data_IF_558111549718
#
_entry.id   IF_558111549718
#
_cell.length_a   1.000
_cell.length_b   1.000
_cell.length_c   1.000
_cell.angle_alpha   90.00
_cell.angle_beta   90.00
_cell.angle_gamma   90.00
#
_symmetry.space_group_name_H-M   'P 1'
#
loop_
_entity.id
_entity.type
_entity.pdbx_description
1 polymer ?
#
# COMPACT_ATOMS: atom_id res chain seq x y z
N UNK A 1 7.98 -11.15 16.55
CA UNK A 1 6.99 -9.93 16.98
C UNK A 1 6.47 -9.55 15.66
N UNK A 2 5.31 -9.88 15.31
CA UNK A 2 4.26 -9.38 14.45
C UNK A 2 3.45 -7.95 14.57
N UNK A 3 3.77 -7.07 13.31
CA UNK A 3 2.59 -6.52 13.08
C UNK A 3 1.76 -6.32 12.70
N UNK A 4 0.75 -6.05 12.71
CA UNK A 4 -0.51 -5.95 11.67
C UNK A 4 -0.71 -4.51 11.23
N UNK A 5 -0.54 -3.99 10.19
CA UNK A 5 -1.31 -2.53 9.91
C UNK A 5 -3.08 -2.84 8.98
N UNK A 6 -3.95 -2.15 9.26
CA UNK A 6 -4.41 -2.22 8.50
C UNK A 6 -5.13 -0.36 8.25
N UNK A 7 -4.97 -0.27 6.62
CA UNK A 7 -5.48 1.02 6.09
C UNK A 7 -6.77 0.99 5.81
N UNK A 8 -7.62 1.68 5.81
CA UNK A 8 -8.57 1.91 5.27
C UNK A 8 -8.83 2.92 4.76
N UNK A 9 -9.50 3.68 3.46
CA UNK A 9 -10.01 4.88 3.27
C UNK A 9 -10.73 4.29 2.45
N UNK A 10 -11.25 5.83 1.55
CA UNK A 10 -12.29 5.89 0.21
C UNK A 10 -11.77 5.73 -1.13
N UNK A 11 -12.52 5.43 -2.40
CA UNK A 11 -12.01 5.23 -3.71
C UNK A 11 -13.05 6.13 -4.54
N UNK A 12 -13.12 6.62 -5.19
CA UNK A 12 -14.15 7.10 -6.15
C UNK A 12 -14.33 6.27 -6.93
N UNK A 13 -15.35 5.97 -7.03
CA UNK A 13 -15.93 4.97 -8.58
C UNK A 13 -14.88 4.89 -9.57
N UNK A 14 -14.73 5.39 -9.76
CA UNK A 14 -13.44 5.80 -11.46
C UNK A 14 -12.36 5.43 -11.20
N UNK A 15 -11.64 5.22 -10.09
CA UNK A 15 -10.32 4.65 -9.61
C UNK A 15 -10.44 3.38 -9.27
N UNK A 16 -11.46 2.82 -8.85
CA UNK A 16 -11.78 0.90 -8.56
C UNK A 16 -10.95 0.35 -9.42
N UNK A 17 -11.33 0.30 -10.42
CA UNK A 17 -10.16 -0.76 -11.16
C UNK A 17 -8.44 -0.32 -11.00
N UNK A 18 -7.95 0.93 -10.84
CA UNK A 18 -7.19 0.88 -10.79
C UNK A 18 -6.08 0.52 -9.61
N UNK A 19 -7.37 0.85 -8.34
CA UNK A 19 -6.75 0.30 -6.91
C UNK A 19 -6.69 -1.16 -7.20
N UNK A 20 -7.93 -1.63 -7.55
CA UNK A 20 -7.60 -3.13 -7.51
C UNK A 20 -6.59 -3.70 -8.43
N UNK A 21 -5.96 -3.49 -9.54
CA UNK A 21 -4.92 -3.61 -9.97
C UNK A 21 -3.37 -3.50 -9.11
N UNK A 22 -3.63 -2.28 -8.75
CA UNK A 22 -2.54 -1.96 -7.77
C UNK A 22 -2.57 -3.13 -7.02
N UNK A 23 -3.28 -3.12 -6.35
CA UNK A 23 -3.49 -4.15 -5.00
C UNK A 23 -3.22 -5.69 -5.00
N UNK A 24 -3.89 -6.14 -6.23
CA UNK A 24 -3.45 -7.72 -6.76
C UNK A 24 -2.23 -7.47 -7.16
N UNK A 25 -0.91 -6.46 -7.61
CA UNK A 25 0.37 -6.61 -7.93
C UNK A 25 0.82 -6.73 -7.01
N UNK A 26 0.58 -6.09 -5.21
CA UNK A 26 0.94 -6.24 -4.03
C UNK A 26 0.50 -7.60 -3.78
N UNK A 27 -0.61 -8.30 -3.27
CA UNK A 27 -0.62 -9.73 -3.35
C UNK A 27 -0.35 -10.87 -3.88
N UNK A 28 0.33 -10.35 -5.27
CA UNK A 28 0.68 -11.24 -5.99
C UNK A 28 2.27 -11.49 -5.60
N UNK A 29 2.59 -10.99 -4.96
CA UNK A 29 4.43 -10.71 -4.56
C UNK A 29 5.02 -9.78 -5.69
N UNK A 30 4.98 -9.33 -6.40
CA UNK A 30 4.81 -8.60 -7.53
C UNK A 30 4.95 -7.16 -6.86
N UNK A 31 6.02 -6.80 -5.67
CA UNK A 31 6.50 -5.65 -5.70
C UNK A 31 7.16 -4.52 -5.53
N UNK A 32 8.26 -4.85 -6.83
CA UNK A 32 9.00 -4.73 -7.29
C UNK A 32 8.40 -3.76 -8.53
N UNK A 33 9.65 -4.05 -10.04
CA UNK A 33 9.50 -2.89 -11.24
C UNK A 33 7.71 -3.17 -11.72
N UNK A 34 7.14 -4.49 -11.17
CA UNK A 34 5.54 -4.27 -12.02
C UNK A 34 4.77 -2.96 -11.73
N UNK A 35 5.18 -3.50 -10.18
CA UNK A 35 4.63 -2.14 -9.13
C UNK A 35 4.78 -0.99 -9.22
N UNK A 36 6.18 -0.41 -9.99
CA UNK A 36 6.49 0.50 -10.28
C UNK A 36 6.06 1.39 -11.58
N UNK A 37 6.15 0.46 -11.87
CA UNK A 37 5.78 1.07 -13.60
C UNK A 37 4.62 1.21 -13.80
N UNK A 38 3.56 0.71 -12.83
CA UNK A 38 2.46 0.79 -12.97
C UNK A 38 1.93 2.19 -12.55
N UNK A 39 2.46 2.00 -11.44
CA UNK A 39 2.11 3.54 -10.09
C UNK A 39 2.75 4.95 -11.29
N UNK A 40 4.16 4.44 -11.61
CA UNK A 40 4.90 5.85 -12.53
C UNK A 40 3.61 6.17 -13.74
N UNK A 41 2.96 4.90 -14.27
CA UNK A 41 1.87 5.29 -15.21
C UNK A 41 0.47 5.85 -15.01
N UNK A 42 0.15 5.27 -14.01
CA UNK A 42 -0.96 5.31 -13.74
C UNK A 42 -1.70 6.68 -12.22
N UNK A 43 -0.50 6.56 -11.76
CA UNK A 43 -0.61 7.47 -10.62
C UNK A 43 1.09 8.34 -10.13
N UNK A 44 1.77 9.32 -11.28
CA UNK A 44 2.66 9.69 -11.05
C UNK A 44 3.47 10.69 -10.57
N UNK A 45 2.17 11.35 -9.70
CA UNK A 45 2.35 11.99 -8.65
C UNK A 45 2.62 11.10 -7.16
N UNK A 46 2.48 10.09 -7.29
CA UNK A 46 2.58 8.45 -6.05
C UNK A 46 3.77 8.28 -6.08
N UNK A 47 4.97 8.30 -7.22
CA UNK A 47 5.84 7.35 -7.30
C UNK A 47 6.88 8.06 -6.61
N UNK A 48 7.20 9.05 -5.87
CA UNK A 48 8.39 9.27 -5.04
C UNK A 48 7.83 8.60 -3.16
N UNK A 49 6.53 8.99 -3.57
CA UNK A 49 6.30 7.99 -1.48
C UNK A 49 6.31 6.39 -1.91
N UNK A 50 5.86 6.06 -3.36
CA UNK A 50 6.15 4.80 -3.26
C UNK A 50 7.51 4.20 -3.08
N UNK A 51 8.62 4.82 -3.84
CA UNK A 51 9.88 4.40 -3.91
C UNK A 51 10.47 4.99 -2.31
N UNK A 52 10.44 5.28 -1.40
CA UNK A 52 10.73 5.72 -0.11
C UNK A 52 10.21 4.47 0.80
N UNK A 53 8.38 3.86 0.36
CA UNK A 53 8.05 3.21 1.06
C UNK A 53 9.11 1.52 0.83
N UNK A 54 9.08 1.35 -0.82
CA UNK A 54 9.95 0.16 -0.96
C UNK A 54 11.26 0.26 -0.48
N UNK A 55 12.15 0.91 -0.45
CA UNK A 55 13.72 1.68 0.16
C UNK A 55 13.57 0.98 1.86
N UNK A 56 12.51 1.42 2.62
CA UNK A 56 12.17 0.81 3.94
C UNK A 56 12.10 -0.68 3.71
N UNK A 57 11.51 -1.63 3.02
CA UNK A 57 11.31 -2.66 3.07
C UNK A 57 13.01 -3.63 2.13
N UNK A 58 13.85 -2.65 1.51
CA UNK A 58 14.79 -3.03 1.19
C UNK A 58 16.05 -3.25 2.29
N UNK A 59 16.36 -1.74 2.96
CA UNK A 59 17.12 -1.95 3.95
C UNK A 59 16.82 -3.27 5.18
N UNK A 60 15.36 -3.64 5.14
CA UNK A 60 15.77 -4.52 6.36
C UNK A 60 15.71 -5.86 5.20
N UNK A 61 15.60 -6.07 4.38
CA UNK A 61 15.82 -7.22 3.57
C UNK A 61 14.34 -7.95 3.46
N UNK A 62 13.43 -7.53 2.93
CA UNK A 62 12.23 -7.40 3.10
C UNK A 62 11.19 -7.24 1.78
N UNK A 63 9.86 -7.26 1.99
CA UNK A 63 8.95 -6.83 1.21
C UNK A 63 8.07 -6.38 1.19
N UNK A 64 7.08 -5.45 0.74
CA UNK A 64 5.91 -5.21 1.13
C UNK A 64 4.72 -6.26 1.59
N UNK A 65 4.03 -6.74 2.45
CA UNK A 65 3.29 -7.74 2.58
C UNK A 65 2.30 -7.24 2.62
N UNK A 66 1.28 -7.49 1.63
CA UNK A 66 0.13 -7.34 1.92
C UNK A 66 -0.47 -8.47 2.29
N UNK A 67 -1.19 -8.89 3.26
CA UNK A 67 -1.88 -10.27 3.22
C UNK A 67 -3.05 -10.40 2.51
N UNK A 68 -3.95 -9.25 2.69
CA UNK A 68 -6.00 -9.37 2.01
C UNK A 68 -5.94 -7.81 1.76
N UNK A 69 -6.64 -7.61 0.87
CA UNK A 69 -7.49 -6.40 0.58
C UNK A 69 -8.78 -6.31 0.18
N UNK A 70 -9.84 -5.59 0.83
CA UNK A 70 -10.76 -5.39 0.57
C UNK A 70 -11.44 -3.95 -0.13
N UNK A 71 -11.98 -3.79 -1.19
CA UNK A 71 -12.82 -3.01 -2.17
C UNK A 71 -13.78 -3.23 -2.60
N UNK A 72 -14.92 -2.80 -1.62
CA UNK A 72 -16.63 -2.53 -2.30
C UNK A 72 -17.15 -1.01 -1.83
N UNK A 73 -17.82 -1.16 -2.65
CA UNK A 73 -18.85 0.02 -2.62
C UNK A 73 -17.80 1.58 -2.52
N UNK A 74 -16.73 2.03 -3.04
CA UNK A 74 -15.85 2.75 -2.93
C UNK A 74 -14.88 2.92 -1.60
N UNK A 75 -15.43 1.51 -1.05
CA UNK A 75 -14.27 1.87 0.63
C UNK A 75 -13.11 0.58 0.34
N UNK A 76 -12.01 0.76 0.26
CA UNK A 76 -11.02 0.20 0.36
C UNK A 76 -10.65 -0.36 1.99
N UNK A 77 -10.05 -1.53 2.27
CA UNK A 77 -9.35 -1.91 3.11
C UNK A 77 -8.13 -2.67 2.64
N UNK A 78 -7.15 -2.59 3.22
CA UNK A 78 -5.78 -3.24 3.13
C UNK A 78 -5.13 -3.61 4.68
N UNK A 79 -4.81 -4.86 4.61
CA UNK A 79 -4.36 -5.50 5.40
C UNK A 79 -2.99 -5.91 5.47
N UNK A 80 -2.02 -5.55 5.82
CA UNK A 80 -0.30 -6.27 5.83
C UNK A 80 -0.09 -6.44 7.37
N UNK A 81 0.99 -7.49 6.81
CA UNK A 81 1.98 -7.98 8.06
C UNK A 81 3.49 -8.02 7.99
N UNK A 82 4.08 -7.88 8.64
CA UNK A 82 5.41 -7.36 8.96
C UNK A 82 5.95 -7.50 10.17
N UNK A 83 7.03 -6.49 10.36
CA UNK A 83 7.66 -6.20 11.92
C UNK A 83 7.97 -4.88 11.98
N UNK A 84 9.23 -4.02 12.10
CA UNK A 84 9.82 -3.39 11.88
C UNK A 84 9.81 -2.50 10.62
N UNK A 85 10.53 -3.40 9.40
CA UNK A 85 10.04 -2.59 8.37
C UNK A 85 9.16 -1.90 7.92
N UNK A 86 7.85 -2.37 8.12
CA UNK A 86 6.44 -2.25 8.56
C UNK A 86 5.95 -0.89 9.04
N UNK A 87 6.77 -1.34 10.55
CA UNK A 87 6.32 -0.13 11.33
C UNK A 87 7.03 1.45 10.62
N UNK A 88 8.50 0.79 10.17
CA UNK A 88 9.09 2.58 9.29
C UNK A 88 8.78 2.76 8.48
N UNK A 89 7.80 1.82 7.52
CA UNK A 89 7.45 1.83 6.21
C UNK A 89 5.96 2.79 6.20
N UNK A 90 5.51 2.55 7.05
CA UNK A 90 3.63 3.19 7.79
C UNK A 90 2.92 4.26 7.13
N UNK A 91 4.15 5.32 7.52
CA UNK A 91 4.18 6.76 7.15
C UNK A 91 4.24 6.91 5.69
N UNK A 92 5.27 6.17 4.85
CA UNK A 92 5.09 6.53 3.23
C UNK A 92 3.95 5.74 2.44
N UNK A 93 3.57 4.17 3.36
CA UNK A 93 2.73 3.54 2.41
C UNK A 93 1.32 4.25 2.60
N UNK A 94 0.94 5.24 3.39
CA UNK A 94 -0.02 5.87 4.17
C UNK A 94 -0.03 7.31 2.71
N UNK A 95 0.93 7.80 3.03
CA UNK A 95 1.06 9.08 2.00
C UNK A 95 1.00 8.51 0.53
N UNK A 96 1.55 7.42 0.04
CA UNK A 96 1.74 7.13 -1.27
C UNK A 96 0.28 6.61 -1.56
N UNK A 97 -0.75 5.85 -0.65
CA UNK A 97 -1.94 5.66 -1.07
C UNK A 97 -2.94 6.95 -0.96
N UNK A 98 -2.74 7.90 -0.33
CA UNK A 98 -3.49 9.31 -0.20
C UNK A 98 -2.89 10.19 -1.85
N UNK A 99 -1.81 9.91 -2.70
CA UNK A 99 -1.02 10.24 -3.62
C UNK A 99 -2.11 9.70 -4.72
N UNK A 100 -2.37 8.41 -4.49
CA UNK A 100 -2.91 7.11 -5.30
C UNK A 100 -4.29 7.99 -5.45
N UNK A 101 -4.87 8.83 -4.62
CA UNK A 101 -6.24 8.94 -4.36
C UNK A 101 -7.37 8.54 -3.19
N UNK A 102 -6.66 7.82 -2.95
CA UNK A 102 -7.30 7.24 -1.38
C UNK A 102 -7.77 8.55 -0.29
N UNK A 103 -8.73 8.75 -0.11
CA UNK A 103 -9.19 9.62 1.30
C UNK A 103 -9.81 9.10 2.09
N UNK A 104 -10.15 10.34 3.30
CA UNK A 104 -10.66 9.71 4.62
C UNK A 104 -9.70 8.45 5.26
N UNK A 105 -8.47 8.66 4.94
CA UNK A 105 -7.22 7.99 5.23
C UNK A 105 -7.80 7.20 7.03
N UNK A 106 -7.88 6.00 7.40
CA UNK A 106 -7.70 5.07 8.90
C UNK A 106 -6.39 4.58 8.89
N UNK A 107 -5.66 4.17 9.71
CA UNK A 107 -4.66 3.65 10.02
C UNK A 107 -5.26 3.24 11.82
N UNK A 108 -5.08 1.72 11.92
CA UNK A 108 -5.18 1.02 12.97
C UNK A 108 -3.57 -0.12 13.07
N UNK A 109 -2.94 -0.06 13.83
CA UNK A 109 -1.87 -0.84 14.33
C UNK A 109 -1.91 -1.20 15.16
N UNK A 110 -1.14 -2.83 15.34
CA UNK A 110 -0.90 -3.69 16.47
C UNK A 110 0.05 -4.98 16.59
N UNK A 111 0.99 -4.80 17.70
CA UNK A 111 2.00 -5.84 17.82
C UNK A 111 1.37 -6.83 18.26
N UNK A 112 1.70 -8.06 17.72
CA UNK A 112 0.99 -9.56 18.53
C UNK A 112 2.94 -10.53 18.84
#
# INVERSE_FOLDING_TARGET
>A
MELYLTIKGQVEAEHEAAFKEMFNYMLGGKTGAPLENFVQKTFPMAEANLEKALDVFEEFYSTPNLETYELKQGQAKLSFMGGRDLESASLYLVAWLEDCGLRDVEQDSQWI
#
